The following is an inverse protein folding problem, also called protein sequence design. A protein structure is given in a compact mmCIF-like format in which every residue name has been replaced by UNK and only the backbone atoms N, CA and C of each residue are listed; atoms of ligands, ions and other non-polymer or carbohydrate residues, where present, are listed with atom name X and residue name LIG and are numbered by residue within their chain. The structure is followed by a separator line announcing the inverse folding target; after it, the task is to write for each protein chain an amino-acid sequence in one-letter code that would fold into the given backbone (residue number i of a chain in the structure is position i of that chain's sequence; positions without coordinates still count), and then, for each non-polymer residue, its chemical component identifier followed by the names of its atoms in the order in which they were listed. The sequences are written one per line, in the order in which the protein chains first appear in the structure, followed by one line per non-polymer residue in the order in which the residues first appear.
data_IF_038627379039
#
_entry.id   IF_038627379039
#
_cell.length_a   1.000
_cell.length_b   1.000
_cell.length_c   1.000
_cell.angle_alpha   90.00
_cell.angle_beta   90.00
_cell.angle_gamma   90.00
#
_symmetry.space_group_name_H-M   'P 1'
#
loop_
_entity.id
_entity.type
_entity.pdbx_description
1 polymer ?
#
# COMPACT_ATOMS: atom_id res chain seq x y z
N UNK A 1 2.93 25.92 1.84
CA UNK A 1 3.04 24.53 2.36
C UNK A 1 2.68 23.67 1.09
N UNK A 2 3.20 22.67 0.75
CA UNK A 2 3.10 22.16 -0.53
C UNK A 2 2.20 20.36 0.51
N UNK A 3 0.97 20.29 0.27
CA UNK A 3 0.13 19.48 0.42
C UNK A 3 0.81 18.11 -0.74
N UNK A 4 1.48 17.04 -0.06
CA UNK A 4 1.55 15.70 -0.73
C UNK A 4 0.39 15.27 -1.47
N UNK A 5 0.35 14.93 -1.93
CA UNK A 5 -0.59 14.03 -2.55
C UNK A 5 -1.45 12.46 -1.48
N UNK A 6 -2.62 12.78 -1.03
CA UNK A 6 -2.76 12.11 0.04
C UNK A 6 -3.71 11.00 -0.62
N UNK A 7 -2.78 9.37 -1.18
CA UNK A 7 -3.77 8.54 -1.63
C UNK A 7 -4.70 8.35 -1.34
N UNK A 8 -5.96 8.09 -1.79
CA UNK A 8 -7.56 7.84 -0.72
C UNK A 8 -7.87 6.54 -1.56
N UNK A 9 -7.76 5.16 -0.36
CA UNK A 9 -8.66 4.19 -1.31
C UNK A 9 -10.27 4.26 -0.97
N UNK A 10 -10.76 4.14 -1.51
CA UNK A 10 -12.28 3.78 -1.93
C UNK A 10 -12.66 2.68 -1.90
N UNK A 11 -12.70 1.93 -0.77
CA UNK A 11 -13.67 0.36 -0.46
C UNK A 11 -14.72 -0.25 -1.46
N UNK A 12 -14.79 0.54 -2.56
CA UNK A 12 -16.28 0.05 -2.94
C UNK A 12 -16.04 -1.28 -4.21
N UNK A 13 -15.16 -1.81 -4.11
CA UNK A 13 -14.96 -3.07 -4.60
C UNK A 13 -14.13 -4.42 -3.71
N UNK A 14 -14.19 -4.02 -2.62
CA UNK A 14 -13.26 -4.92 -1.68
C UNK A 14 -11.35 -5.36 -2.11
N UNK A 15 -10.92 -4.26 -2.81
CA UNK A 15 -9.91 -3.99 -3.00
C UNK A 15 -9.12 -3.34 -1.90
N UNK A 16 -9.09 -3.18 -0.88
CA UNK A 16 -8.80 -2.18 0.19
C UNK A 16 -8.62 -3.68 1.19
N UNK A 17 -9.32 -5.05 1.44
CA UNK A 17 -9.17 -6.04 1.91
C UNK A 17 -8.13 -6.53 1.43
N UNK A 18 -8.03 -6.72 0.15
CA UNK A 18 -6.85 -7.41 -0.54
C UNK A 18 -6.25 -6.80 -0.36
N UNK A 19 -5.72 -5.32 -0.11
CA UNK A 19 -4.24 -4.85 -0.06
C UNK A 19 -4.14 -4.88 1.45
N UNK A 20 -5.31 -4.93 2.31
CA UNK A 20 -4.34 -5.35 3.86
C UNK A 20 -4.13 -6.56 4.05
N UNK A 21 -4.54 -7.56 3.72
CA UNK A 21 -4.05 -9.38 3.39
C UNK A 21 -2.77 -9.13 2.61
N UNK A 22 -2.54 -8.12 1.94
CA UNK A 22 -0.97 -8.71 1.03
C UNK A 22 -0.16 -7.60 2.41
N UNK A 23 -0.29 -6.65 2.69
CA UNK A 23 0.28 -5.90 3.91
C UNK A 23 0.92 -6.86 5.08
N UNK A 24 -0.59 -7.56 5.39
CA UNK A 24 -0.37 -8.01 6.89
C UNK A 24 0.63 -8.92 6.36
N UNK A 25 0.63 -10.04 5.46
CA UNK A 25 1.85 -11.14 5.17
C UNK A 25 2.91 -10.72 4.72
N UNK A 26 3.33 -9.77 3.94
CA UNK A 26 4.36 -8.97 3.68
C UNK A 26 4.79 -8.58 4.71
N UNK A 27 4.27 -7.84 5.60
CA UNK A 27 4.54 -7.72 7.21
C UNK A 27 5.24 -8.34 8.03
N UNK A 28 4.64 -9.71 8.26
CA UNK A 28 4.73 -11.18 8.75
C UNK A 28 6.34 -11.15 8.47
N UNK A 29 6.39 -11.45 6.86
CA UNK A 29 7.52 -12.28 6.30
C UNK A 29 9.01 -11.61 6.70
N UNK A 30 8.52 -10.19 6.15
CA UNK A 30 9.84 -9.43 5.70
C UNK A 30 10.02 -8.55 6.79
N UNK A 31 9.22 -8.89 8.01
CA UNK A 31 9.77 -7.94 9.39
C UNK A 31 9.20 -9.01 10.41
N UNK A 32 9.99 -10.38 10.76
CA UNK A 32 9.04 -11.48 11.67
C UNK A 32 9.31 -10.72 13.03
N UNK A 33 8.23 -11.40 14.01
CA UNK A 33 8.89 -10.81 15.56
C UNK A 33 10.34 -11.14 15.78
N UNK A 34 10.74 -10.18 16.85
CA UNK A 34 11.76 -10.67 17.11
C UNK A 34 13.22 -9.64 16.39
N UNK A 35 13.14 -9.19 15.50
CA UNK A 35 13.49 -8.39 14.69
C UNK A 35 14.28 -6.90 15.35
N UNK A 36 14.91 -6.41 14.54
CA UNK A 36 15.67 -4.95 15.06
C UNK A 36 14.28 -3.51 15.61
N UNK A 37 14.20 -2.96 16.17
CA UNK A 37 13.49 -1.68 16.29
C UNK A 37 13.22 -1.56 14.98
N UNK A 38 13.86 -1.34 14.34
CA UNK A 38 13.69 -0.79 13.02
C UNK A 38 12.91 -1.44 12.10
N UNK A 39 12.84 -2.72 12.57
CA UNK A 39 12.24 -4.25 11.66
C UNK A 39 10.57 -3.73 12.31
N UNK A 40 10.29 -3.90 13.31
CA UNK A 40 9.25 -3.77 14.04
C UNK A 40 8.32 -1.91 13.76
N UNK A 41 9.01 -1.45 13.72
CA UNK A 41 8.73 -0.33 13.51
C UNK A 41 7.84 -0.01 12.03
N UNK A 42 8.72 -0.74 11.10
CA UNK A 42 8.34 -0.98 10.00
C UNK A 42 7.17 -1.90 9.55
N UNK A 43 7.06 -3.05 10.43
CA UNK A 43 6.20 -4.25 10.65
C UNK A 43 4.98 -3.56 10.85
N UNK A 44 4.94 -2.70 12.42
CA UNK A 44 3.78 -1.95 12.93
C UNK A 44 2.98 -0.69 11.83
N UNK A 45 3.98 -0.08 10.94
CA UNK A 45 3.47 1.11 10.21
C UNK A 45 2.56 0.19 9.03
N UNK A 46 2.98 -1.13 8.01
CA UNK A 46 2.53 -1.81 7.42
C UNK A 46 0.95 -2.36 7.86
N UNK A 47 1.46 -2.85 9.38
CA UNK A 47 -0.20 -3.88 9.99
C UNK A 47 -1.25 -2.07 10.17
N UNK A 48 -0.59 -1.10 10.05
CA UNK A 48 -1.67 -0.27 10.78
C UNK A 48 -1.96 0.64 9.43
N UNK A 49 -1.61 0.30 8.48
CA UNK A 49 -1.74 0.31 6.83
C UNK A 49 -2.79 -0.43 6.54
N UNK A 50 -2.30 -1.54 6.78
CA UNK A 50 -3.25 -2.52 6.54
C UNK A 50 -4.91 -2.53 7.14
N UNK A 51 -4.96 -2.35 8.56
CA UNK A 51 -6.29 -2.11 9.09
C UNK A 51 -7.17 -0.85 8.52
N UNK A 52 -6.18 0.10 8.20
CA UNK A 52 -6.79 1.76 7.29
C UNK A 52 -7.01 1.05 5.86
N UNK A 53 -6.53 0.42 5.45
CA UNK A 53 -6.94 -0.10 3.84
C UNK A 53 -7.91 -0.70 4.11
N UNK A 54 -8.38 -2.00 4.84
CA UNK A 54 -9.21 -2.85 4.81
C UNK A 54 -10.76 -1.76 5.72
N UNK A 55 -10.57 -1.21 5.72
CA UNK A 55 -11.89 0.22 6.72
C UNK A 55 -11.80 1.69 5.65
N UNK A 56 -11.34 1.16 4.80
CA UNK A 56 -11.19 2.11 3.52
C UNK A 56 -10.86 3.92 4.00
N UNK A 57 -10.07 3.68 4.43
CA UNK A 57 -9.50 5.36 4.98
C UNK A 57 -7.81 5.50 4.91
N UNK A 58 -7.76 4.21 3.70
CA UNK A 58 -5.98 4.40 3.74
C UNK A 58 -5.55 6.05 3.39
N UNK A 59 -4.94 6.37 3.50
CA UNK A 59 -3.87 7.70 3.21
C UNK A 59 -2.49 7.62 3.03
N UNK A 60 -2.14 7.14 2.24
CA UNK A 60 -0.99 6.78 1.49
C UNK A 60 -0.10 8.06 1.43
N UNK A 61 1.02 8.69 2.11
CA UNK A 61 2.45 9.25 1.46
C UNK A 61 2.99 9.16 0.52
N UNK A 62 3.93 9.71 -0.03
CA UNK A 62 4.68 9.59 -1.40
C UNK A 62 5.80 8.60 -0.97
N UNK A 63 6.36 8.54 0.93
CA UNK A 63 7.57 8.18 1.04
C UNK A 63 6.97 7.09 1.44
N UNK A 64 5.72 6.62 1.54
CA UNK A 64 5.57 4.79 2.19
C UNK A 64 4.73 3.78 0.87
N UNK A 65 4.85 4.83 -0.14
CA UNK A 65 4.28 3.88 -1.63
C UNK A 65 5.32 2.88 -1.74
N UNK A 66 6.94 3.80 -1.87
CA UNK A 66 7.67 2.04 -2.02
C UNK A 66 7.33 0.91 -1.08
N UNK A 67 7.50 0.95 -0.19
CA UNK A 67 7.32 0.11 1.05
C UNK A 67 5.59 -0.78 0.71
N UNK A 68 4.50 0.08 -0.30
CA UNK A 68 3.54 -0.71 -0.44
C UNK A 68 3.66 -1.03 -1.60
N UNK A 69 4.34 -0.77 -3.04
CA UNK A 69 4.82 -1.21 -4.23
C UNK A 69 5.52 -2.42 -3.90
N UNK A 70 6.69 -2.62 -2.57
CA UNK A 70 7.51 -4.07 -2.16
C UNK A 70 6.54 -5.36 -1.98
N UNK A 71 5.55 -4.65 -1.11
CA UNK A 71 4.39 -5.48 -0.30
C UNK A 71 3.44 -6.46 -1.83
N UNK A 72 3.13 -5.20 -2.46
CA UNK A 72 2.31 -5.76 -3.83
C UNK A 72 3.03 -6.71 -4.86
N UNK A 73 4.37 -6.25 -5.25
CA UNK A 73 5.34 -7.04 -5.82
C UNK A 73 5.75 -8.18 -5.42
N UNK A 74 5.91 -8.40 -4.09
CA UNK A 74 6.50 -9.33 -3.73
C UNK A 74 5.05 -10.55 -3.43
N UNK A 75 3.80 -10.05 -3.09
CA UNK A 75 2.91 -11.29 -2.70
C UNK A 75 2.28 -11.03 -4.34
N UNK A 76 1.91 -10.54 -5.04
CA UNK A 76 2.36 -11.47 -6.56
C UNK A 76 3.21 -12.26 -7.38
N UNK A 77 3.96 -12.67 -6.88
CA UNK A 77 5.53 -12.99 -6.71
C UNK A 77 5.31 -14.54 -6.04
N UNK A 78 4.84 -14.11 -5.08
CA UNK A 78 5.20 -15.34 -4.43
C UNK A 78 4.09 -15.94 -3.86
N UNK A 79 2.65 -15.25 -3.64
CA UNK A 79 1.67 -15.74 -3.52
C UNK A 79 0.54 -16.44 -4.79
N UNK A 80 0.24 -15.21 -5.48
CA UNK A 80 -0.47 -15.47 -6.50
C UNK A 80 -0.17 -16.05 -8.07
N UNK A 81 0.86 -15.20 -8.43
CA UNK A 81 1.90 -15.34 -9.48
C UNK A 81 0.65 -14.90 -10.41
N UNK A 82 0.28 -13.54 -10.05
CA UNK A 82 -0.86 -12.62 -11.22
C UNK A 82 0.44 -11.87 -11.63
N UNK A 83 0.62 -11.44 -12.37
CA UNK A 83 1.29 -10.11 -12.79
C UNK A 83 0.97 -9.13 -13.67
N UNK A 84 -0.65 -9.67 -14.32
CA UNK A 84 -1.76 -8.65 -14.67
C UNK A 84 -1.81 -7.90 -13.67
N UNK A 85 -2.85 -8.21 -12.79
CA UNK A 85 -2.77 -7.79 -11.59
C UNK A 85 -2.27 -6.95 -10.66
N UNK A 86 -0.89 -7.51 -10.40
CA UNK A 86 0.48 -6.87 -9.99
C UNK A 86 0.15 -5.24 -10.63
N UNK A 87 0.36 -5.50 -12.22
CA UNK A 87 0.51 -4.36 -12.75
C UNK A 87 -0.50 -3.01 -13.02
N UNK A 88 -1.68 -3.67 -12.81
CA UNK A 88 -3.13 -2.53 -12.76
C UNK A 88 -2.69 -2.10 -11.46
N UNK A 89 -2.42 -3.19 -10.52
CA UNK A 89 -2.32 -2.13 -8.67
C UNK A 89 -1.04 -1.13 -8.76
N UNK A 90 0.24 -1.41 -9.27
CA UNK A 90 0.81 -0.43 -9.47
C UNK A 90 0.49 0.56 -10.41
N UNK A 91 -0.23 0.52 -11.60
CA UNK A 91 -0.57 1.86 -12.32
C UNK A 91 -1.52 2.39 -11.65
N UNK A 92 -2.34 1.96 -10.68
CA UNK A 92 -3.31 2.68 -10.38
C UNK A 92 -2.90 3.43 -9.27
N UNK A 93 -1.46 3.03 -8.37
CA UNK A 93 -0.61 4.03 -7.33
C UNK A 93 -0.08 4.90 -8.26
N UNK A 94 0.00 4.44 -9.63
CA UNK A 94 0.95 5.76 -10.11
C UNK A 94 0.13 6.91 -10.62
N UNK A 95 -1.33 6.43 -11.57
CA UNK A 95 -2.22 7.69 -12.19
C UNK A 95 -2.30 8.21 -11.03
N UNK A 96 -2.65 8.10 -9.45
CA UNK A 96 -3.39 8.77 -8.60
C UNK A 96 -2.15 9.50 -7.89
N UNK A 97 -0.68 9.39 -7.99
CA UNK A 97 0.35 9.86 -8.26
C UNK A 97 0.33 11.11 -8.92
N UNK A 98 0.04 10.63 -10.29
CA UNK A 98 0.38 11.55 -11.64
C UNK A 98 -0.70 12.55 -11.87
N UNK A 99 -2.25 12.33 -10.95
CA UNK A 99 -3.06 13.56 -11.38
C UNK A 99 -2.88 14.69 -11.48
N UNK A 100 -3.01 15.74 -12.53
CA UNK A 100 -2.63 16.80 -12.62
C UNK A 100 -3.64 17.68 -11.46
N UNK A 101 -3.22 18.47 -10.94
CA UNK A 101 -4.25 19.61 -10.09
C UNK A 101 -5.06 20.22 -11.52
N UNK A 102 -6.44 19.72 -10.95
CA UNK A 102 -7.08 20.97 -11.58
C UNK A 102 -7.21 22.00 -11.27
N UNK A 103 -6.62 22.83 -12.12
CA UNK A 103 -6.87 24.38 -12.04
C UNK A 103 -8.23 24.72 -11.45
N UNK A 104 -8.13 24.74 -10.25
CA UNK A 104 -9.95 25.63 -9.56
C UNK A 104 -9.32 26.82 -10.60
N UNK A 105 -10.46 27.20 -11.28
CA UNK A 105 -10.29 28.14 -12.00
C UNK A 105 -11.24 29.07 -10.78
#
# INVERSE_FOLDING_TARGET
MMRRPRLTFENSDGRGEQLAELMRRYAHTAYPPGGSECAATSRETLLDYAAKAADGSLAISSRQLPMIKAAIKWYYAEIVDDTMQRDRLLNAFQKHANMPKSKEM
#
